data_IF_337089552058
#
_entry.id   IF_337089552058
#
_cell.length_a   1.000
_cell.length_b   1.000
_cell.length_c   1.000
_cell.angle_alpha   90.00
_cell.angle_beta   90.00
_cell.angle_gamma   90.00
#
_symmetry.space_group_name_H-M   'P 1'
#
loop_
_entity.id
_entity.type
_entity.pdbx_description
1 polymer ?
#
# COMPACT_ATOMS: atom_id res chain seq x y z
N UNK A 1 1.57 -16.10 4.37
CA UNK A 1 1.92 -14.95 3.19
C UNK A 1 0.74 -14.04 3.16
N UNK A 2 1.05 -12.99 3.63
CA UNK A 2 0.08 -11.86 3.25
C UNK A 2 0.53 -11.83 1.80
N UNK A 3 -0.64 -12.13 0.69
CA UNK A 3 0.23 -11.95 -0.34
C UNK A 3 -0.24 -10.92 -0.59
N UNK A 4 0.78 -9.72 -0.87
CA UNK A 4 0.48 -7.95 -1.68
C UNK A 4 -0.36 -8.44 -3.03
N UNK A 5 -1.88 -8.59 -2.68
CA UNK A 5 -2.79 -8.14 -3.65
C UNK A 5 -3.98 -7.37 -3.13
N UNK A 6 -3.55 -5.94 -3.10
CA UNK A 6 -4.81 -4.86 -2.74
C UNK A 6 -5.84 -5.26 -4.08
N UNK A 7 -6.46 -6.27 -3.79
CA UNK A 7 -7.51 -6.89 -4.86
C UNK A 7 -8.47 -5.55 -5.41
N UNK A 8 -9.29 -5.62 -6.08
CA UNK A 8 -9.75 -4.94 -6.66
C UNK A 8 -10.36 -3.62 -6.00
N UNK A 9 -10.11 -2.45 -5.89
CA UNK A 9 -10.06 -1.21 -5.15
C UNK A 9 -11.04 -0.44 -6.38
N UNK A 10 -11.58 0.67 -4.76
CA UNK A 10 -12.16 1.94 -5.42
C UNK A 10 -11.59 3.25 -5.02
N UNK A 11 -11.39 4.07 -5.45
CA UNK A 11 -10.38 5.36 -5.16
C UNK A 11 -11.56 6.52 -4.31
N UNK A 12 -11.96 5.48 -3.50
CA UNK A 12 -13.02 6.80 -2.41
C UNK A 12 -11.93 7.86 -1.75
N UNK A 13 -12.56 8.95 -0.95
CA UNK A 13 -11.66 9.64 -0.45
C UNK A 13 -11.12 9.41 0.71
N UNK A 14 -11.20 8.57 1.56
CA UNK A 14 -10.49 8.06 2.63
C UNK A 14 -9.57 7.45 1.89
N UNK A 15 -9.33 6.49 0.98
CA UNK A 15 -8.45 6.07 0.26
C UNK A 15 -6.88 6.90 -0.66
N UNK A 16 -7.73 7.43 -1.17
CA UNK A 16 -7.03 9.19 -2.01
C UNK A 16 -6.13 9.89 -0.71
N UNK A 17 -6.97 10.24 0.60
CA UNK A 17 -5.95 10.68 1.84
C UNK A 17 -4.60 9.33 2.03
N UNK A 18 -5.39 8.39 2.18
CA UNK A 18 -4.35 7.05 2.60
C UNK A 18 -2.52 7.22 1.64
N UNK A 19 -3.38 7.03 0.70
CA UNK A 19 -2.46 7.37 -0.62
C UNK A 19 -1.61 8.25 -0.61
N UNK A 20 -1.89 9.65 -0.35
CA UNK A 20 -1.14 10.68 -0.05
C UNK A 20 -0.35 10.83 1.10
N UNK A 21 -1.00 10.54 2.32
CA UNK A 21 0.04 10.31 3.18
C UNK A 21 0.83 9.40 2.93
N UNK A 22 0.69 8.23 2.68
CA UNK A 22 1.62 7.14 2.16
C UNK A 22 2.83 6.95 1.28
N UNK A 23 2.85 8.33 0.59
CA UNK A 23 3.49 9.14 -0.73
C UNK A 23 4.51 10.12 0.15
N UNK A 24 3.71 10.96 0.59
CA UNK A 24 4.54 12.08 1.85
C UNK A 24 5.30 11.90 2.64
N UNK A 25 5.16 10.39 3.46
CA UNK A 25 5.92 9.87 3.91
C UNK A 25 7.63 8.50 3.30
N UNK A 26 6.82 8.86 2.03
CA UNK A 26 8.15 8.28 1.13
C UNK A 26 7.75 6.69 1.51
N UNK A 27 6.68 5.80 1.56
CA UNK A 27 6.51 4.30 1.65
C UNK A 27 5.93 3.85 0.17
N UNK A 28 5.41 4.93 -0.59
CA UNK A 28 5.29 4.49 -2.17
C UNK A 28 5.77 5.55 -3.03
N UNK A 29 5.97 5.40 -3.92
CA UNK A 29 6.24 6.04 -5.64
C UNK A 29 5.03 5.84 -6.48
N UNK A 30 4.72 7.35 -6.74
CA UNK A 30 3.80 7.28 -7.93
C UNK A 30 3.54 9.04 -8.49
N UNK A 31 3.49 8.99 -9.67
CA UNK A 31 3.88 9.78 -10.19
C UNK A 31 2.48 11.17 -10.31
N UNK A 32 1.42 10.24 -10.08
CA UNK A 32 0.10 11.41 -9.79
C UNK A 32 -1.03 10.53 -9.11
N UNK A 33 -1.63 10.65 -7.60
CA UNK A 33 -2.39 9.95 -7.32
C UNK A 33 -3.76 10.42 -8.53
N UNK A 34 -4.22 11.62 -8.27
CA UNK A 34 -5.18 12.23 -9.35
C UNK A 34 -5.11 11.22 -10.31
N UNK A 35 -4.47 10.51 -10.74
CA UNK A 35 -4.19 9.85 -12.56
C UNK A 35 -4.43 8.64 -11.96
N UNK A 36 -4.37 8.03 -10.71
CA UNK A 36 -4.91 6.61 -10.31
C UNK A 36 -6.56 6.14 -11.03
N UNK A 37 -6.83 5.67 -11.38
CA UNK A 37 -8.36 4.76 -11.89
C UNK A 37 -9.14 5.52 -10.83
N UNK A 38 -10.58 5.58 -10.80
CA UNK A 38 -11.91 5.72 -9.85
C UNK A 38 -11.98 4.16 -9.05
N UNK A 39 -11.53 2.93 -9.89
CA UNK A 39 -11.57 1.67 -9.71
C UNK A 39 -10.20 0.87 -10.67
N UNK A 40 -10.18 -0.35 -9.96
CA UNK A 40 -9.38 -0.99 -11.19
C UNK A 40 -9.06 -2.48 -9.99
N UNK A 41 -8.31 -3.52 -11.00
CA UNK A 41 -8.36 -4.69 -10.35
C UNK A 41 -7.20 -4.56 -9.34
N UNK A 42 -6.43 -4.46 -9.52
CA UNK A 42 -5.08 -4.11 -8.69
C UNK A 42 -4.69 -2.80 -8.39
N UNK A 43 -4.64 -2.26 -7.26
CA UNK A 43 -3.96 -1.14 -7.25
C UNK A 43 -2.11 -0.99 -7.47
N UNK A 44 -1.99 -1.98 -6.98
CA UNK A 44 0.02 -2.11 -7.41
C UNK A 44 0.40 -1.58 -9.01
N UNK A 45 -0.48 -1.88 -10.31
CA UNK A 45 -0.47 -1.57 -11.21
C UNK A 45 -0.14 0.05 -11.56
N UNK A 46 -0.37 0.74 -10.41
CA UNK A 46 -0.56 2.74 -10.40
C UNK A 46 0.20 3.33 -9.60
N UNK A 47 1.06 1.78 -8.54
CA UNK A 47 1.86 2.47 -7.55
C UNK A 47 3.19 1.38 -7.62
N UNK A 48 4.09 1.93 -6.91
CA UNK A 48 5.74 1.46 -6.69
C UNK A 48 5.63 1.28 -5.10
N UNK A 49 5.86 0.71 -4.74
CA UNK A 49 6.84 0.64 -3.15
C UNK A 49 7.76 0.96 -3.37
N UNK A 50 8.36 1.70 -2.52
CA UNK A 50 9.44 2.32 -1.70
C UNK A 50 10.65 0.97 -0.80
N UNK A 51 11.69 1.15 -1.39
CA UNK A 51 12.45 0.43 -0.23
C UNK A 51 12.09 0.49 1.17
N UNK A 52 11.89 2.00 1.36
CA UNK A 52 11.02 2.42 2.98
C UNK A 52 9.84 1.26 3.37
N UNK A 53 8.93 1.68 2.04
CA UNK A 53 8.11 1.05 2.48
C UNK A 53 7.62 -0.75 2.35
N UNK A 54 8.64 -1.21 1.68
CA UNK A 54 8.96 -2.66 1.45
C UNK A 54 9.43 -3.64 3.04
N UNK A 55 10.42 -2.83 3.76
CA UNK A 55 10.56 -2.61 5.32
C UNK A 55 9.68 -2.69 6.19
N UNK A 56 9.27 -1.35 6.02
CA UNK A 56 8.05 -1.30 7.09
C UNK A 56 7.01 -2.81 7.00
N UNK A 57 6.89 -3.36 5.33
CA UNK A 57 5.71 -3.74 5.61
C UNK A 57 6.12 -5.75 6.08
N UNK A 58 7.53 -5.38 5.79
CA UNK A 58 8.33 -6.99 6.58
C UNK A 58 7.86 -7.01 7.90
N UNK A 59 8.62 -5.69 8.51
CA UNK A 59 8.59 -6.21 9.84
C UNK A 59 7.74 -5.83 10.51
N UNK A 60 6.26 -5.22 9.72
CA UNK A 60 4.73 -6.14 10.09
C UNK A 60 4.05 -6.71 10.00
N UNK A 61 4.69 -7.79 8.74
CA UNK A 61 4.34 -9.38 9.23
C UNK A 61 5.17 -10.01 10.24
N UNK A 62 6.20 -9.84 10.24
CA UNK A 62 7.15 -10.60 11.57
C UNK A 62 6.36 -9.75 13.29
N UNK A 63 6.15 -9.30 13.09
CA UNK A 63 5.47 -8.85 14.11
C UNK A 63 3.80 -9.45 14.28
N UNK A 64 3.35 -9.46 13.39
CA UNK A 64 2.32 -10.41 13.40
C UNK A 64 2.42 -12.08 13.39
N UNK A 65 3.47 -12.41 12.85
CA UNK A 65 3.26 -13.70 13.07
C UNK A 65 4.02 -14.31 14.82
N UNK A 66 4.98 -12.99 15.25
CA UNK A 66 5.32 -13.16 16.70
C UNK A 66 4.26 -12.98 17.55
N UNK A 67 2.59 -12.43 17.38
CA UNK A 67 1.58 -11.96 18.42
C UNK A 67 1.03 -13.56 18.23
N UNK A 68 0.95 -14.05 16.94
CA UNK A 68 0.22 -15.29 16.36
C UNK A 68 0.82 -17.30 17.73
N UNK A 69 2.16 -16.50 18.15
CA UNK A 69 2.77 -17.85 18.14
C UNK A 69 3.20 -17.55 19.68
N UNK A 70 1.77 -16.87 20.50
CA UNK A 70 2.33 -16.73 22.13
C UNK A 70 0.11 -17.17 22.44
#
# INVERSE_FOLDING_TARGET
>A
MASGRFGRFQKTAGLERELYHLRDIGYIDVSSISDIPAEAANLFDSIGITEAGQRFVSLRVDLEHRQRAV
#
